data_IF_202320458728
#
_entry.id   IF_202320458728
#
_cell.length_a   1.000
_cell.length_b   1.000
_cell.length_c   1.000
_cell.angle_alpha   90.00
_cell.angle_beta   90.00
_cell.angle_gamma   90.00
#
_symmetry.space_group_name_H-M   'P 1'
#
loop_
_entity.id
_entity.type
_entity.pdbx_description
1 polymer ?
#
# COMPACT_ATOMS: atom_id res chain seq x y z
N UNK A 1 -39.77 -32.06 15.62
CA UNK A 1 -39.38 -31.68 14.56
C UNK A 1 -39.06 -30.71 14.68
N UNK A 2 -37.61 -30.06 15.27
CA UNK A 2 -36.91 -29.07 15.13
C UNK A 2 -36.59 -28.92 14.17
N UNK A 3 -37.49 -28.06 13.18
CA UNK A 3 -36.67 -26.92 12.04
C UNK A 3 -35.59 -25.91 12.15
N UNK A 4 -34.38 -26.17 12.59
CA UNK A 4 -33.53 -24.84 12.60
C UNK A 4 -33.57 -24.25 10.88
N UNK A 5 -33.87 -23.86 10.59
CA UNK A 5 -33.76 -22.67 9.74
C UNK A 5 -32.23 -21.93 9.46
N UNK A 6 -31.54 -22.51 9.37
CA UNK A 6 -29.91 -21.75 9.54
C UNK A 6 -30.36 -20.73 8.14
N UNK A 7 -30.61 -19.72 8.59
CA UNK A 7 -30.40 -18.29 7.55
C UNK A 7 -29.12 -18.24 7.63
N UNK A 8 -28.43 -18.77 7.29
CA UNK A 8 -27.26 -18.13 6.81
C UNK A 8 -27.10 -16.44 5.87
N UNK A 9 -27.45 -15.70 7.20
CA UNK A 9 -27.27 -14.52 6.65
C UNK A 9 -26.33 -14.14 5.68
N UNK A 10 -26.38 -14.13 4.33
CA UNK A 10 -25.43 -13.66 3.15
C UNK A 10 -25.17 -12.05 3.75
N UNK A 11 -23.73 -12.57 3.82
CA UNK A 11 -22.67 -11.27 4.20
C UNK A 11 -23.05 -10.15 3.23
N UNK A 12 -23.69 -9.23 3.10
CA UNK A 12 -24.58 -8.85 2.11
C UNK A 12 -23.06 -7.34 1.94
N UNK A 13 -22.79 -6.94 2.68
CA UNK A 13 -21.50 -6.18 2.93
C UNK A 13 -20.66 -5.74 1.35
N UNK A 14 -20.12 -7.28 0.96
CA UNK A 14 -19.42 -7.13 -0.17
C UNK A 14 -20.51 -6.39 -1.08
N UNK A 15 -21.88 -6.69 -1.44
CA UNK A 15 -22.56 -6.08 -2.61
C UNK A 15 -22.69 -4.38 -2.38
N UNK A 16 -22.17 -4.05 -1.15
CA UNK A 16 -22.53 -2.19 -1.18
C UNK A 16 -21.11 -1.91 -0.87
N UNK A 17 -19.85 -2.23 -1.47
CA UNK A 17 -18.56 -1.42 -1.47
C UNK A 17 -18.74 -1.14 -2.96
N UNK A 18 -18.55 0.22 -2.55
CA UNK A 18 -18.29 1.01 -3.81
C UNK A 18 -17.16 0.86 -4.57
N UNK A 19 -17.12 1.17 -5.86
CA UNK A 19 -15.80 1.23 -6.71
C UNK A 19 -14.71 2.28 -5.87
N UNK A 20 -13.47 2.24 -6.08
CA UNK A 20 -12.28 3.23 -5.51
C UNK A 20 -11.35 3.57 -6.97
N UNK A 21 -11.46 4.40 -7.77
CA UNK A 21 -11.29 4.56 -8.81
C UNK A 21 -9.66 5.22 -8.72
N UNK A 22 -10.03 6.51 -7.55
CA UNK A 22 -8.87 7.42 -7.38
C UNK A 22 -7.63 6.25 -6.75
N UNK A 23 -7.78 5.60 -5.97
CA UNK A 23 -6.81 4.26 -5.58
C UNK A 23 -6.83 3.67 -6.53
N UNK A 24 -7.33 3.05 -7.27
CA UNK A 24 -6.62 2.71 -8.49
C UNK A 24 -5.89 3.14 -9.33
N UNK A 25 -6.27 4.46 -9.86
CA UNK A 25 -5.24 5.15 -10.68
C UNK A 25 -3.85 5.54 -9.72
N UNK A 26 -3.51 5.66 -8.62
CA UNK A 26 -2.83 5.92 -7.88
C UNK A 26 -2.12 4.68 -7.81
N UNK A 27 -2.23 3.34 -7.63
CA UNK A 27 -1.62 2.59 -7.56
C UNK A 27 -0.96 1.90 -8.95
N UNK A 28 -1.42 1.86 -9.60
CA UNK A 28 -1.19 2.15 -11.08
C UNK A 28 0.10 3.62 -11.56
N UNK A 29 -0.17 4.28 -11.00
CA UNK A 29 0.55 5.14 -11.59
C UNK A 29 2.03 5.21 -10.92
N UNK A 30 2.08 4.96 -9.32
CA UNK A 30 3.23 4.88 -8.79
C UNK A 30 3.92 3.39 -8.73
N UNK A 31 3.37 2.42 -9.20
CA UNK A 31 3.74 1.33 -9.24
C UNK A 31 4.72 1.30 -10.53
N UNK A 32 4.68 2.31 -11.09
CA UNK A 32 5.56 2.19 -12.55
C UNK A 32 6.70 2.93 -12.58
N UNK A 33 6.38 4.22 -11.09
CA UNK A 33 7.64 5.13 -10.41
C UNK A 33 8.48 4.47 -9.34
N UNK A 34 8.18 3.12 -8.93
CA UNK A 34 8.49 2.75 -7.74
C UNK A 34 9.31 1.65 -8.24
N UNK A 35 9.12 1.24 -9.42
CA UNK A 35 8.85 -0.35 -10.38
C UNK A 35 8.47 -1.67 -9.26
N UNK A 36 7.60 -1.19 -9.07
CA UNK A 36 6.37 -1.89 -8.00
C UNK A 36 5.26 -2.98 -8.92
N UNK A 37 4.87 -3.74 -8.35
CA UNK A 37 3.68 -4.21 -8.55
C UNK A 37 2.45 -3.69 -8.45
N UNK A 38 1.44 -4.03 -9.21
CA UNK A 38 -0.12 -3.53 -8.63
C UNK A 38 -1.18 -4.76 -9.23
N UNK A 39 -2.41 -4.57 -8.17
CA UNK A 39 -3.58 -5.93 -8.69
C UNK A 39 -4.49 -5.16 -8.41
N UNK A 40 -5.25 -4.73 -8.99
CA UNK A 40 -6.83 -4.52 -8.87
C UNK A 40 -8.12 -5.10 -9.51
N UNK A 41 -9.07 -4.83 -8.92
CA UNK A 41 -10.28 -5.51 -9.19
C UNK A 41 -9.80 -7.16 -9.01
N UNK A 42 -10.37 -8.32 -9.77
CA UNK A 42 -10.61 -9.17 -9.61
C UNK A 42 -8.83 -10.20 -9.35
N UNK A 43 -7.84 -9.65 -9.61
CA UNK A 43 -6.71 -9.63 -9.77
C UNK A 43 -6.18 -9.31 -8.11
N UNK A 44 -7.05 -8.44 -6.74
CA UNK A 44 -6.64 -8.10 -5.67
C UNK A 44 -6.89 -8.82 -4.94
N UNK A 45 -6.72 -10.16 -4.99
CA UNK A 45 -7.00 -11.00 -3.88
C UNK A 45 -6.37 -11.38 -2.67
N UNK A 46 -6.95 -11.68 -1.66
CA UNK A 46 -6.25 -12.03 -0.44
C UNK A 46 -4.70 -13.43 -0.40
N UNK A 47 -5.17 -14.17 -1.41
CA UNK A 47 -3.70 -15.23 -1.83
C UNK A 47 -2.75 -14.88 -2.34
N UNK A 48 -3.21 -13.87 -3.03
CA UNK A 48 -1.84 -12.91 -3.94
C UNK A 48 -1.18 -11.75 -2.68
N UNK A 49 -2.32 -11.34 -2.21
CA UNK A 49 -1.13 -10.29 -1.07
C UNK A 49 -0.48 -11.55 -0.30
N UNK A 50 -0.57 -12.66 0.82
CA UNK A 50 -0.22 -13.00 1.63
C UNK A 50 1.00 -13.65 0.57
N UNK A 51 0.93 -13.92 -0.20
CA UNK A 51 2.10 -14.71 -1.25
C UNK A 51 3.07 -13.87 -1.71
N UNK A 52 2.65 -12.15 -2.20
CA UNK A 52 3.30 -11.36 -2.64
C UNK A 52 4.26 -10.05 -1.36
N UNK A 53 3.44 -10.09 -0.73
CA UNK A 53 3.37 -8.83 0.34
C UNK A 53 5.07 -8.63 1.05
N UNK A 54 5.69 -9.82 1.07
CA UNK A 54 6.83 -10.13 2.01
C UNK A 54 8.01 -9.64 1.22
N UNK A 55 7.98 -9.24 -0.31
CA UNK A 55 8.81 -8.84 -1.00
C UNK A 55 9.04 -7.47 -1.55
N UNK A 56 8.44 -6.96 -0.87
CA UNK A 56 8.14 -5.41 -0.97
C UNK A 56 8.64 -4.77 0.25
N UNK A 57 9.35 -3.09 -0.40
CA UNK A 57 9.52 -2.21 1.04
C UNK A 57 8.47 -1.01 0.96
N UNK A 58 7.47 -1.04 0.22
CA UNK A 58 6.10 -0.29 0.20
C UNK A 58 4.96 -1.36 -0.07
N UNK A 59 4.02 -1.71 0.83
CA UNK A 59 2.66 -2.31 0.76
C UNK A 59 1.77 -1.20 0.71
N UNK A 60 0.97 -0.79 -0.55
CA UNK A 60 -0.59 -0.25 -0.19
C UNK A 60 -1.77 -0.71 -0.77
N UNK A 61 -2.26 -1.19 0.18
CA UNK A 61 -3.79 -1.48 0.48
C UNK A 61 -4.92 -0.05 0.37
N UNK A 62 -5.53 -0.33 -0.78
CA UNK A 62 -6.66 0.73 -1.19
C UNK A 62 -7.84 -0.18 -1.73
N UNK A 63 -8.03 -0.92 -0.61
CA UNK A 63 -9.24 -1.74 -0.58
C UNK A 63 -10.47 -1.28 0.52
N UNK A 64 -11.03 -2.07 0.51
CA UNK A 64 -12.26 -1.88 1.86
C UNK A 64 -12.01 -2.22 2.96
N UNK A 65 -12.14 -1.79 4.52
CA UNK A 65 -11.80 -2.40 5.51
C UNK A 65 -13.24 -2.18 6.53
N UNK A 66 -13.04 -3.13 7.18
CA UNK A 66 -13.78 -3.38 8.42
C UNK A 66 -13.21 -3.06 9.61
N UNK A 67 -13.69 -2.33 10.64
CA UNK A 67 -13.55 -2.12 11.94
C UNK A 67 -14.30 -2.94 12.97
N UNK A 68 -13.46 -4.00 13.43
CA UNK A 68 -14.37 -3.87 14.81
C UNK A 68 -14.19 -3.98 16.14
N UNK A 69 -14.61 -2.56 17.17
CA UNK A 69 -14.34 -2.46 18.04
C UNK A 69 -14.37 -2.77 19.24
N UNK A 70 -15.49 -3.95 19.19
CA UNK A 70 -15.66 -4.77 20.31
C UNK A 70 -14.66 -5.87 20.53
N UNK A 71 -14.17 -6.13 19.47
CA UNK A 71 -12.91 -7.10 19.24
C UNK A 71 -12.19 -7.02 18.52
N UNK A 72 -10.95 -6.23 18.32
CA UNK A 72 -10.20 -5.53 17.14
C UNK A 72 -9.41 -6.01 16.78
N UNK A 73 -9.23 -8.21 16.88
CA UNK A 73 -8.64 -8.90 16.14
C UNK A 73 -9.83 -9.23 15.21
N UNK A 74 -10.59 -9.22 14.96
CA UNK A 74 -11.62 -9.05 14.43
C UNK A 74 -11.80 -8.17 13.10
N UNK A 75 -11.31 -7.24 13.36
CA UNK A 75 -11.50 -6.10 11.92
C UNK A 75 -10.85 -6.63 10.61
N UNK A 76 -10.92 -6.24 9.56
CA UNK A 76 -10.46 -7.05 8.83
C UNK A 76 -10.38 -5.78 7.48
N UNK A 77 -9.62 -6.54 6.65
CA UNK A 77 -9.58 -6.14 5.11
C UNK A 77 -10.94 -6.66 4.41
N UNK A 78 -10.74 -6.48 2.84
CA UNK A 78 -11.50 -7.22 2.39
C UNK A 78 -11.47 -6.81 0.91
N UNK A 79 -10.81 -8.15 0.36
CA UNK A 79 -9.96 -8.20 -1.08
C UNK A 79 -11.11 -9.01 -2.02
N UNK A 80 -10.54 -8.36 -3.39
CA UNK A 80 -11.68 -9.08 -4.54
C UNK A 80 -11.73 -10.33 -3.99
N UNK A 81 -13.35 -11.48 -4.74
CA UNK A 81 -13.74 -12.22 -4.89
C UNK A 81 -13.65 -12.65 -6.47
N UNK A 82 -13.00 -14.46 -5.82
CA UNK A 82 -12.96 -14.80 -7.07
C UNK A 82 -14.24 -15.53 -7.37
N UNK A 83 -15.02 -14.98 -8.62
CA UNK A 83 -16.10 -15.37 -9.42
C UNK A 83 -16.65 -17.01 -9.21
N UNK A 84 -15.58 -17.90 -8.97
CA UNK A 84 -15.26 -19.25 -8.79
C UNK A 84 -15.86 -19.55 -7.30
N UNK A 85 -15.54 -18.79 -6.47
CA UNK A 85 -15.93 -19.11 -4.81
C UNK A 85 -17.15 -18.83 -4.39
N UNK A 86 -18.13 -19.66 -5.10
CA UNK A 86 -19.73 -19.43 -4.65
C UNK A 86 -19.85 -19.46 -3.05
N UNK A 87 -19.20 -20.49 -2.15
CA UNK A 87 -19.71 -21.27 -1.18
C UNK A 87 -18.78 -20.90 0.30
N UNK A 88 -18.06 -19.93 0.10
CA UNK A 88 -17.22 -20.06 1.63
C UNK A 88 -17.05 -17.65 1.52
N UNK A 89 -18.11 -17.29 2.14
CA UNK A 89 -18.04 -16.09 2.25
C UNK A 89 -17.32 -15.49 2.88
N UNK A 90 -15.67 -15.59 3.81
CA UNK A 90 -14.90 -15.33 4.64
C UNK A 90 -13.53 -15.15 3.65
N UNK A 91 -13.36 -16.07 3.00
CA UNK A 91 -12.61 -16.59 1.72
C UNK A 91 -11.58 -14.90 1.21
N UNK A 92 -12.26 -14.17 1.05
CA UNK A 92 -11.42 -12.55 0.88
C UNK A 92 -11.21 -11.95 1.60
N UNK A 93 -12.06 -12.18 3.24
CA UNK A 93 -11.18 -11.60 4.23
C UNK A 93 -9.79 -11.49 4.76
N UNK A 94 -8.97 -10.46 4.93
CA UNK A 94 -7.90 -10.94 5.97
C UNK A 94 -8.31 -10.29 7.16
N UNK A 95 -8.53 -10.98 8.52
CA UNK A 95 -8.74 -10.50 9.73
C UNK A 95 -7.53 -9.99 10.14
N UNK A 96 -7.26 -8.99 11.47
CA UNK A 96 -5.41 -8.90 12.34
C UNK A 96 -5.47 -9.67 12.88
N UNK A 97 -5.98 -11.01 13.05
CA UNK A 97 -5.31 -12.05 13.62
C UNK A 97 -4.68 -12.71 12.92
N UNK A 98 -5.23 -12.86 11.61
CA UNK A 98 -4.49 -13.98 10.42
C UNK A 98 -3.16 -12.90 10.04
N UNK A 99 -2.99 -11.80 9.59
CA UNK A 99 -1.93 -10.72 9.69
C UNK A 99 -0.81 -10.77 10.60
N UNK A 100 -0.98 -11.39 12.05
CA UNK A 100 -0.03 -11.52 12.93
C UNK A 100 1.06 -12.94 12.38
N UNK A 101 0.47 -13.63 11.60
CA UNK A 101 0.88 -14.60 11.28
C UNK A 101 1.93 -14.10 9.47
N UNK A 102 2.00 -13.14 9.05
CA UNK A 102 2.24 -12.90 8.29
C UNK A 102 3.83 -12.21 7.93
N UNK A 103 4.85 -12.36 7.43
CA UNK A 103 6.07 -11.73 7.87
C UNK A 103 5.76 -11.09 6.49
N UNK A 104 5.85 -9.58 6.72
CA UNK A 104 6.10 -8.67 5.55
C UNK A 104 7.11 -8.02 5.81
N UNK A 105 8.21 -7.37 6.11
CA UNK A 105 9.58 -7.18 6.17
C UNK A 105 9.64 -5.89 5.63
N UNK A 106 8.36 -4.80 5.60
CA UNK A 106 8.19 -3.86 4.37
C UNK A 106 8.61 -2.46 5.81
N UNK A 107 9.43 -1.33 4.65
CA UNK A 107 9.34 -0.32 5.30
C UNK A 107 8.51 0.37 5.37
N UNK A 108 6.94 0.55 4.91
CA UNK A 108 5.98 1.57 4.76
C UNK A 108 4.95 0.29 4.36
N UNK A 109 3.57 0.34 5.18
CA UNK A 109 2.26 0.11 4.50
C UNK A 109 1.49 1.24 4.94
N UNK A 110 0.60 1.23 3.40
CA UNK A 110 -0.56 1.99 3.74
C UNK A 110 -1.92 1.76 3.42
N UNK A 111 -2.39 2.24 4.39
CA UNK A 111 -3.80 1.88 4.37
C UNK A 111 -5.08 2.75 4.22
N UNK A 112 -5.14 3.09 3.05
CA UNK A 112 -6.31 3.90 2.56
C UNK A 112 -7.54 3.25 2.27
N UNK A 113 -7.61 2.19 2.77
CA UNK A 113 -9.06 1.38 3.28
C UNK A 113 -9.98 2.20 4.17
N UNK A 114 -11.29 3.03 3.50
CA UNK A 114 -12.00 3.84 3.78
C UNK A 114 -12.98 2.43 5.29
N UNK A 115 -13.09 2.64 6.21
CA UNK A 115 -14.21 1.68 7.20
C UNK A 115 -15.86 2.35 6.37
N UNK A 116 -15.79 1.07 5.70
CA UNK A 116 -17.53 0.63 5.71
C UNK A 116 -18.14 0.40 5.83
N UNK A 117 -18.49 0.44 7.50
CA UNK A 117 -18.87 -0.30 8.70
C UNK A 117 -19.75 1.12 9.20
N UNK A 118 -21.10 0.83 9.55
CA UNK A 118 -21.97 1.85 10.58
C UNK A 118 -20.91 2.27 11.66
N UNK A 119 -21.22 3.76 11.54
CA UNK A 119 -20.40 4.31 12.90
C UNK A 119 -20.79 3.96 14.17
N UNK A 120 -20.13 3.30 14.75
CA UNK A 120 -20.37 2.87 15.95
C UNK A 120 -19.64 3.39 16.73
N UNK A 121 -19.64 3.98 17.38
CA UNK A 121 -19.11 5.37 18.01
C UNK A 121 -17.76 5.31 18.78
N UNK A 122 -17.02 4.34 18.46
CA UNK A 122 -15.44 4.58 19.43
C UNK A 122 -14.43 4.89 18.36
N UNK A 123 -14.21 6.00 18.18
CA UNK A 123 -13.44 6.41 16.53
C UNK A 123 -12.05 5.16 16.51
N UNK A 124 -11.27 4.80 15.83
CA UNK A 124 -9.92 4.33 15.62
C UNK A 124 -9.60 3.17 16.63
N UNK A 125 -10.06 1.90 17.27
CA UNK A 125 -9.33 1.37 18.01
C UNK A 125 -9.33 0.14 16.78
N UNK A 126 -10.30 -0.19 15.97
CA UNK A 126 -10.15 -1.11 15.17
C UNK A 126 -9.20 -1.31 13.51
N UNK A 127 -8.99 0.04 13.23
CA UNK A 127 -8.13 0.75 12.24
C UNK A 127 -6.79 0.83 13.16
N UNK A 128 -6.49 0.86 14.23
CA UNK A 128 -5.36 1.07 14.99
C UNK A 128 -5.02 -0.54 15.06
N UNK A 129 -5.68 -1.29 15.37
CA UNK A 129 -5.55 -3.03 15.65
C UNK A 129 -5.11 -3.23 14.12
N UNK A 130 -5.53 -3.02 12.83
CA UNK A 130 -5.04 -3.62 11.57
C UNK A 130 -3.64 -2.66 11.40
N UNK A 131 -3.55 -1.78 12.07
CA UNK A 131 -1.87 -0.96 11.95
C UNK A 131 -1.18 -1.64 12.46
N UNK A 132 -1.48 -1.73 14.07
CA UNK A 132 -0.83 -3.26 14.64
C UNK A 132 -0.57 -4.37 14.31
N UNK A 133 -1.46 -4.64 13.87
CA UNK A 133 -1.04 -6.17 13.31
C UNK A 133 0.06 -5.92 11.84
N UNK A 134 0.01 -5.05 11.45
CA UNK A 134 1.03 -4.84 10.64
C UNK A 134 1.88 -4.35 10.80
N UNK A 135 2.08 -3.76 11.36
CA UNK A 135 3.79 -3.60 12.58
C UNK A 135 4.15 -5.13 13.17
N UNK A 136 3.37 -5.45 13.60
CA UNK A 136 3.59 -6.31 13.99
C UNK A 136 4.03 -8.08 13.54
N UNK A 137 3.50 -7.96 11.95
CA UNK A 137 4.08 -8.52 10.92
C UNK A 137 5.28 -8.28 10.47
N UNK A 138 5.72 -6.87 10.67
CA UNK A 138 7.49 -6.75 10.20
C UNK A 138 7.10 -5.75 9.35
N UNK A 139 5.76 -4.42 9.42
CA UNK A 139 5.77 -3.07 8.89
C UNK A 139 6.57 -2.16 9.84
N UNK A 140 7.76 -1.54 9.14
CA UNK A 140 8.45 -0.71 10.34
C UNK A 140 7.22 0.58 10.40
N UNK A 141 6.43 0.79 9.17
CA UNK A 141 5.81 1.94 9.63
C UNK A 141 4.28 1.82 9.06
N UNK A 142 3.56 2.09 9.18
CA UNK A 142 1.91 2.40 8.69
C UNK A 142 1.19 3.90 8.75
N UNK A 143 1.26 4.29 7.40
CA UNK A 143 0.26 5.39 6.96
C UNK A 143 -1.73 4.72 6.92
N UNK A 144 -2.05 5.19 7.94
CA UNK A 144 -3.74 4.63 8.44
C UNK A 144 -4.63 5.89 8.53
N UNK A 145 -5.79 5.74 8.50
CA UNK A 145 -6.56 7.15 8.59
C UNK A 145 -7.68 6.35 10.29
N UNK A 146 -7.54 7.58 10.99
CA UNK A 146 -8.12 7.58 12.25
C UNK A 146 -9.71 7.01 12.20
N UNK A 147 -10.49 7.73 10.88
CA UNK A 147 -11.76 7.95 10.60
C UNK A 147 -11.84 7.89 9.00
N UNK A 148 -13.38 7.37 9.01
CA UNK A 148 -13.53 7.83 7.34
C UNK A 148 -13.46 8.55 6.60
N UNK A 149 -12.49 9.19 5.51
CA UNK A 149 -11.53 9.68 4.56
C UNK A 149 -12.09 9.54 3.55
N UNK A 150 -12.66 10.93 2.78
CA UNK A 150 -13.55 11.13 1.19
C UNK A 150 -12.11 10.43 0.76
N UNK A 151 -12.70 9.70 -0.49
CA UNK A 151 -11.52 8.56 -1.21
C UNK A 151 -10.09 9.31 -2.17
N UNK A 152 -11.02 10.43 -3.21
CA UNK A 152 -10.28 11.17 -3.70
C UNK A 152 -10.08 12.05 -2.75
N UNK A 153 -10.26 12.69 -1.70
CA UNK A 153 -8.84 13.68 -0.60
C UNK A 153 -7.53 12.49 -0.20
N UNK A 154 -8.02 11.14 0.48
CA UNK A 154 -7.01 10.50 0.86
C UNK A 154 -5.94 10.23 -0.47
N UNK A 155 -6.45 10.13 -2.08
CA UNK A 155 -5.77 9.66 -3.06
C UNK A 155 -4.95 10.89 -2.96
N UNK A 156 -5.24 11.80 -3.30
CA UNK A 156 -4.79 13.16 -3.40
C UNK A 156 -3.63 13.58 -2.60
N UNK A 157 -3.72 13.28 -1.00
CA UNK A 157 -2.81 13.46 -0.38
C UNK A 157 -1.67 12.45 -0.24
N UNK A 158 -2.45 11.00 -0.75
CA UNK A 158 -1.22 9.94 -0.67
C UNK A 158 -0.48 10.37 -1.71
N UNK A 159 -0.98 10.57 -3.03
CA UNK A 159 0.11 10.88 -4.09
C UNK A 159 0.90 12.06 -3.89
N UNK A 160 0.70 13.32 -3.06
CA UNK A 160 1.78 14.34 -2.44
C UNK A 160 2.89 13.43 -1.64
N UNK A 161 2.25 12.59 -0.89
CA UNK A 161 2.89 12.02 0.07
C UNK A 161 4.34 11.35 -0.53
N UNK A 162 3.67 10.31 -1.66
CA UNK A 162 4.83 9.31 -2.91
C UNK A 162 5.47 10.67 -3.28
N UNK A 163 5.02 11.37 -3.89
CA UNK A 163 6.22 12.60 -4.43
C UNK A 163 7.13 13.48 -3.37
N UNK A 164 6.62 13.40 -2.42
CA UNK A 164 7.81 13.45 -0.93
C UNK A 164 8.67 12.49 -0.91
N UNK A 165 8.36 11.08 -0.76
CA UNK A 165 9.18 10.07 -0.03
C UNK A 165 10.43 9.85 -1.68
N UNK A 166 9.54 9.85 -2.90
CA UNK A 166 10.35 9.75 -4.20
C UNK A 166 12.11 10.75 -4.40
N UNK A 167 11.77 11.64 -3.36
CA UNK A 167 13.04 12.77 -3.27
C UNK A 167 13.57 12.61 -2.11
N UNK A 168 13.46 11.52 -1.40
CA UNK A 168 13.93 10.98 0.03
C UNK A 168 13.62 11.58 1.15
N UNK A 169 12.87 12.02 0.95
CA UNK A 169 11.89 12.87 2.32
C UNK A 169 11.69 11.89 3.60
N UNK A 170 12.02 12.13 4.81
CA UNK A 170 11.22 11.35 5.56
C UNK A 170 10.16 11.13 5.86
N UNK A 171 9.46 9.64 6.30
CA UNK A 171 8.34 10.21 6.08
C UNK A 171 7.22 10.45 6.45
N UNK A 172 7.32 11.44 7.87
CA UNK A 172 6.35 11.77 8.91
C UNK A 172 6.61 13.49 8.01
N UNK A 173 7.61 14.27 7.59
CA UNK A 173 7.58 15.49 6.89
C UNK A 173 7.30 15.16 5.57
N UNK A 174 7.38 13.85 4.98
CA UNK A 174 6.61 13.83 3.74
C UNK A 174 4.70 13.72 3.93
N UNK A 175 4.23 13.21 4.54
CA UNK A 175 3.42 13.46 5.36
C UNK A 175 2.84 14.29 5.61
N UNK A 176 3.49 15.16 6.41
CA UNK A 176 3.58 16.68 6.36
C UNK A 176 3.04 18.01 5.59
N UNK A 177 4.34 17.57 4.98
CA UNK A 177 4.05 18.36 3.20
C UNK A 177 2.74 18.41 2.59
N UNK A 178 2.35 16.63 2.13
CA UNK A 178 1.45 16.29 1.80
C UNK A 178 0.39 16.81 1.78
N UNK A 179 -0.27 17.11 3.05
CA UNK A 179 -0.93 18.02 4.34
C UNK A 179 -1.14 19.13 3.76
N UNK A 180 -0.13 19.84 4.04
CA UNK A 180 0.09 21.80 3.87
C UNK A 180 -0.17 21.64 2.08
N UNK A 181 0.25 20.97 1.69
CA UNK A 181 0.05 21.54 -0.08
C UNK A 181 -1.22 21.13 -0.53
N UNK A 182 -2.07 19.61 -0.05
CA UNK A 182 -3.74 19.54 0.08
C UNK A 182 -4.15 20.39 0.40
N UNK A 183 -4.07 20.74 1.57
CA UNK A 183 -5.28 22.35 2.26
C UNK A 183 -5.09 23.77 1.37
N UNK A 184 -3.45 24.12 0.96
CA UNK A 184 -3.59 24.94 0.04
C UNK A 184 -4.47 25.02 -1.13
N UNK A 185 -4.85 23.95 -1.41
CA UNK A 185 -5.45 23.73 -3.09
C UNK A 185 -6.99 23.02 -2.26
N UNK A 186 -7.48 22.87 -1.23
CA UNK A 186 -8.49 22.26 -0.99
C UNK A 186 -9.67 23.78 -0.94
N UNK A 187 -10.56 23.60 -1.36
CA UNK A 187 -11.63 24.70 -1.75
C UNK A 187 -13.18 23.92 -1.05
N UNK A 188 -13.62 24.58 -0.62
CA UNK A 188 -14.95 24.52 0.07
C UNK A 188 -15.09 23.12 0.87
N UNK A 189 -16.09 22.26 1.37
CA UNK A 189 -16.13 21.83 2.16
C UNK A 189 -14.81 20.74 2.25
N UNK A 190 -13.75 20.70 1.22
CA UNK A 190 -12.97 19.76 1.03
C UNK A 190 -11.42 19.97 1.88
N UNK A 191 -11.97 21.78 2.63
CA UNK A 191 -10.57 22.34 3.30
C UNK A 191 -10.88 21.66 5.04
N UNK A 192 -12.06 21.38 5.32
CA UNK A 192 -12.39 20.88 6.41
C UNK A 192 -11.54 19.56 6.51
N UNK A 193 -11.20 19.87 7.97
CA UNK A 193 -10.09 18.54 8.86
C UNK A 193 -10.54 17.19 8.38
N UNK A 194 -11.68 17.13 8.33
CA UNK A 194 -12.01 15.72 8.30
C UNK A 194 -11.78 14.97 6.91
N UNK A 195 -11.41 15.86 5.60
CA UNK A 195 -10.72 15.22 4.72
C UNK A 195 -9.09 14.91 4.81
N UNK A 196 -8.65 15.85 5.45
CA UNK A 196 -7.46 15.51 5.77
C UNK A 196 -6.56 15.06 7.00
N UNK A 197 -7.17 15.62 7.77
CA UNK A 197 -6.74 15.34 9.39
C UNK A 197 -6.23 13.65 9.44
N UNK A 198 -7.34 13.23 9.19
CA UNK A 198 -7.43 11.74 9.88
C UNK A 198 -6.46 10.91 9.21
N UNK A 199 -5.62 10.99 8.24
CA UNK A 199 -4.24 10.41 7.81
C UNK A 199 -3.20 10.22 8.63
N UNK A 200 -3.12 9.00 9.39
CA UNK A 200 -1.42 9.44 10.49
C UNK A 200 -0.60 8.40 9.96
N UNK A 201 0.82 8.66 10.47
CA UNK A 201 1.62 7.93 10.32
C UNK A 201 2.30 7.26 11.43
N UNK A 202 2.24 5.91 11.77
CA UNK A 202 2.89 5.20 13.18
C UNK A 202 4.08 4.12 12.70
N UNK A 203 4.92 4.67 13.55
CA UNK A 203 6.14 3.77 13.41
C UNK A 203 7.33 4.84 12.76
N UNK A 204 8.25 3.85 12.31
CA UNK A 204 9.87 4.51 11.98
C UNK A 204 9.60 5.87 10.90
N UNK A 205 9.98 6.89 11.00
CA UNK A 205 9.89 7.86 10.24
C UNK A 205 11.10 8.00 9.21
N UNK A 206 12.69 7.10 9.18
CA UNK A 206 13.05 7.11 8.69
C UNK A 206 12.75 7.64 6.72
N UNK A 207 13.73 7.97 5.79
CA UNK A 207 13.33 8.45 4.60
C UNK A 207 13.78 6.16 3.88
N UNK A 208 12.97 6.08 2.86
CA UNK A 208 13.27 4.87 2.24
C UNK A 208 13.47 5.52 0.98
N UNK A 209 15.08 4.27 0.94
CA UNK A 209 15.66 4.14 0.14
C UNK A 209 14.83 3.50 -1.24
N UNK A 210 14.08 4.32 -2.14
CA UNK A 210 13.89 4.21 -2.97
C UNK A 210 14.57 4.46 -4.39
N UNK A 211 15.64 4.79 -4.52
CA UNK A 211 16.80 4.36 -5.76
C UNK A 211 16.92 2.95 -6.04
N UNK A 212 16.68 2.59 -7.06
CA UNK A 212 17.20 1.43 -7.90
C UNK A 212 18.64 1.38 -7.51
N UNK A 213 18.98 0.17 -6.51
CA UNK A 213 20.66 -0.24 -6.74
C UNK A 213 21.36 -0.23 -8.04
N UNK A 214 21.73 0.51 -8.49
CA UNK A 214 22.51 0.06 -9.73
C UNK A 214 23.67 -0.35 -9.57
N UNK A 215 23.61 -1.33 -10.03
CA UNK A 215 24.11 -2.90 -9.66
C UNK A 215 25.62 -2.81 -10.00
N UNK A 216 26.65 -2.48 -9.70
CA UNK A 216 28.07 -1.90 -9.82
C UNK A 216 28.73 -2.45 -10.73
N UNK A 217 28.43 -4.06 -11.21
CA UNK A 217 29.27 -4.88 -11.82
C UNK A 217 28.61 -4.12 -13.41
N UNK A 218 28.05 -3.53 -13.52
CA UNK A 218 27.52 -2.36 -15.00
C UNK A 218 29.24 -1.89 -15.23
N UNK A 219 29.39 -0.93 -14.05
CA UNK A 219 30.33 -0.23 -13.76
C UNK A 219 31.77 -0.94 -14.56
N UNK A 220 31.88 -1.96 -13.83
CA UNK A 220 33.13 -3.48 -14.15
C UNK A 220 33.03 -3.52 -15.71
N UNK A 221 31.69 -3.87 -16.10
CA UNK A 221 31.64 -4.30 -17.47
C UNK A 221 31.87 -2.97 -18.57
N UNK A 222 31.16 -1.84 -18.34
CA UNK A 222 32.08 -0.65 -19.13
C UNK A 222 33.16 -0.86 -18.98
N UNK A 223 34.17 -0.80 -17.87
CA UNK A 223 35.65 -0.50 -17.33
C UNK A 223 35.80 -1.56 -18.73
N UNK A 224 35.49 -2.83 -18.34
CA UNK A 224 36.16 -3.84 -19.18
C UNK A 224 35.89 -3.82 -20.46
N UNK A 225 35.02 -3.26 -21.31
CA UNK A 225 34.53 -3.16 -22.48
C UNK A 225 36.02 -1.83 -23.16
N UNK A 226 35.52 -0.65 -22.11
CA UNK A 226 36.50 0.35 -22.55
C UNK A 226 38.01 -0.02 -22.43
N UNK A 227 38.78 -1.04 -21.32
CA UNK A 227 39.77 -1.54 -21.78
C UNK A 227 40.18 -2.24 -23.14
N UNK A 228 39.03 -3.29 -23.34
CA UNK A 228 39.45 -3.92 -24.68
C UNK A 228 39.15 -2.91 -26.07
N UNK A 229 38.31 -1.92 -26.02
CA UNK A 229 38.37 -0.88 -26.75
C UNK A 229 40.08 0.09 -26.92
N UNK A 230 40.78 -0.08 -25.93
CA UNK A 230 41.91 0.70 -25.98
C UNK A 230 43.01 -0.41 -25.96
N UNK A 231 42.68 -1.68 -25.92
CA UNK A 231 44.04 -2.93 -25.99
C UNK A 231 43.53 -3.12 -27.76
N UNK A 232 42.78 -2.46 -28.78
CA UNK A 232 42.57 -2.80 -29.60
C UNK A 232 42.75 -1.26 -30.74
N UNK A 233 42.65 -0.01 -30.15
CA UNK A 233 43.30 0.94 -31.02
C UNK A 233 44.79 1.24 -30.86
N UNK A 234 45.64 0.53 -29.37
CA UNK A 234 47.08 0.31 -29.32
C UNK A 234 47.63 -0.67 -30.29
N UNK A 235 46.45 -2.11 -30.65
CA UNK A 235 47.16 -3.27 -31.19
C UNK A 235 47.16 -2.46 -32.90
N UNK A 236 45.94 -1.60 -33.24
CA UNK A 236 45.83 -1.43 -34.66
C UNK A 236 47.10 -0.37 -35.34
N UNK A 237 47.28 0.77 -34.34
CA UNK A 237 48.51 1.45 -34.22
C UNK A 237 49.96 0.99 -34.63
N UNK A 238 50.33 -0.27 -34.02
CA UNK A 238 51.56 -1.37 -34.14
C UNK A 238 51.22 -2.16 -35.10
N UNK A 239 50.40 -2.31 -36.06
CA UNK A 239 50.39 -2.58 -37.31
C UNK A 239 50.63 -2.21 -38.63
N UNK A 240 50.77 -0.69 -38.40
CA UNK A 240 50.71 0.07 -39.80
C UNK A 240 52.28 0.63 -39.63
N UNK A 241 53.28 0.06 -38.76
CA UNK A 241 54.75 0.48 -38.98
C UNK A 241 55.72 -0.27 -38.96
N UNK A 242 55.39 -1.83 -39.72
CA UNK A 242 56.12 -2.55 -40.35
C UNK A 242 56.12 -2.26 -41.99
#
# INVERSE_FOLDING_TARGET
QLGIKDSVKLDKTYLTLLPQPFSEELVKQYSKIFNGRYFVNENASKDLFINQAKEHKIIHIGTHAESNNLSPELSRLIFAKKVEDKENYDENSLYSYEIYNIDLSSNLAILTACETGKPTYQAGEGMISLAHAFNYAGSESILTSLWEIDEESSAKIVKLFYDNLSKGMPKDEALRQAKLSYIETAEGRTAAPQYWAGLVLIGDTAPIDLKARVAWWWYLAAGIVALILVLLLIGNKKGETN
#
